data_IF_647536178025
#
_entry.id   IF_647536178025
#
_cell.length_a   1.000
_cell.length_b   1.000
_cell.length_c   1.000
_cell.angle_alpha   90.00
_cell.angle_beta   90.00
_cell.angle_gamma   90.00
#
_symmetry.space_group_name_H-M   'P 1'
#
loop_
_entity.id
_entity.type
_entity.pdbx_description
1 polymer ?
#
# COMPACT_ATOMS: atom_id res chain seq x y z
N UNK A 1 19.40 1.67 -7.92
CA UNK A 1 18.66 -0.12 -6.99
C UNK A 1 19.93 -1.02 -6.23
N UNK A 2 19.95 -0.52 -5.38
CA UNK A 2 20.53 -0.86 -3.83
C UNK A 2 19.73 -0.88 -2.60
N UNK A 3 19.93 -1.96 -2.09
CA UNK A 3 20.10 -2.40 -0.83
C UNK A 3 18.51 -2.12 -0.56
N UNK A 4 17.82 -3.25 -0.89
CA UNK A 4 16.41 -3.68 0.31
C UNK A 4 17.14 -4.00 1.42
N UNK A 5 17.51 -3.14 2.48
CA UNK A 5 18.11 -4.12 3.65
C UNK A 5 16.98 -5.40 4.07
N UNK A 6 17.69 -6.45 4.79
CA UNK A 6 16.72 -7.53 4.90
C UNK A 6 15.79 -7.18 5.96
N UNK A 7 15.85 -6.01 6.62
CA UNK A 7 14.61 -5.79 7.32
C UNK A 7 13.19 -5.03 6.60
N UNK A 8 14.20 -4.17 5.51
CA UNK A 8 12.81 -3.78 4.41
C UNK A 8 11.85 -5.10 3.62
N UNK A 9 12.69 -6.30 3.48
CA UNK A 9 11.94 -6.89 2.68
C UNK A 9 11.43 -7.64 3.36
N UNK A 10 11.53 -8.01 5.02
CA UNK A 10 10.78 -8.90 5.81
C UNK A 10 9.62 -7.73 6.31
N UNK A 11 9.77 -6.80 6.06
CA UNK A 11 8.70 -5.26 6.73
C UNK A 11 7.96 -5.63 5.59
N UNK A 12 7.95 -5.68 4.32
CA UNK A 12 6.83 -5.63 3.35
C UNK A 12 6.43 -7.26 3.34
N UNK A 13 7.10 -8.10 3.70
CA UNK A 13 6.30 -9.60 3.68
C UNK A 13 5.36 -9.30 4.58
N UNK A 14 5.79 -8.89 5.88
CA UNK A 14 4.82 -9.14 7.03
C UNK A 14 3.48 -7.71 6.52
N UNK A 15 3.72 -6.61 6.02
CA UNK A 15 2.35 -6.31 5.53
C UNK A 15 1.46 -6.67 4.56
N UNK A 16 2.24 -7.42 3.98
CA UNK A 16 1.36 -8.29 2.47
C UNK A 16 0.99 -9.88 3.34
N UNK A 17 1.53 -10.49 4.47
CA UNK A 17 0.40 -11.21 5.52
C UNK A 17 -0.43 -10.73 6.16
N UNK A 18 -0.23 -9.44 6.57
CA UNK A 18 -1.15 -8.75 8.26
C UNK A 18 -2.68 -8.16 7.09
N UNK A 19 -2.10 -7.65 5.83
CA UNK A 19 -2.96 -6.64 5.11
C UNK A 19 -3.56 -7.19 3.89
N UNK A 20 -2.85 -8.33 3.68
CA UNK A 20 -3.56 -9.19 2.24
C UNK A 20 -3.38 -10.71 2.13
N UNK A 21 -3.44 -10.95 3.12
CA UNK A 21 -3.77 -12.70 3.44
C UNK A 21 -2.81 -13.61 2.76
N UNK A 22 -1.55 -12.98 2.29
CA UNK A 22 -0.73 -13.74 1.40
C UNK A 22 0.44 -15.08 2.38
N UNK A 23 0.10 -15.93 1.95
CA UNK A 23 0.81 -17.39 2.85
C UNK A 23 2.21 -17.06 2.49
N UNK A 24 3.46 -17.58 3.28
CA UNK A 24 4.32 -17.27 2.99
C UNK A 24 5.30 -18.00 2.15
N UNK A 25 4.45 -19.02 1.94
CA UNK A 25 4.93 -19.99 0.75
C UNK A 25 4.56 -19.39 -1.11
N UNK A 26 3.78 -18.52 -0.71
CA UNK A 26 3.09 -18.07 -2.20
C UNK A 26 4.55 -16.63 -2.45
N UNK A 27 4.47 -16.04 -0.87
CA UNK A 27 5.73 -15.16 -1.09
C UNK A 27 6.83 -15.60 -1.24
N UNK A 28 7.65 -16.71 -0.98
CA UNK A 28 8.75 -17.08 -1.29
C UNK A 28 8.60 -18.02 -2.64
N UNK A 29 7.94 -18.14 -3.44
CA UNK A 29 7.86 -18.77 -4.63
C UNK A 29 7.55 -17.61 -5.78
N UNK A 30 6.73 -16.98 -5.53
CA UNK A 30 6.98 -15.29 -6.35
C UNK A 30 8.25 -15.16 -6.71
N UNK A 31 8.07 -15.05 -8.39
CA UNK A 31 9.33 -14.53 -8.73
C UNK A 31 10.02 -13.32 -8.84
N UNK A 32 10.95 -12.50 -8.58
CA UNK A 32 11.49 -11.35 -8.17
C UNK A 32 11.31 -10.51 -8.83
N UNK A 33 10.44 -10.56 -10.50
CA UNK A 33 10.21 -9.27 -11.18
C UNK A 33 9.04 -9.50 -10.96
N UNK A 34 7.72 -10.22 -10.53
CA UNK A 34 6.61 -10.84 -10.18
C UNK A 34 5.97 -9.63 -8.89
N UNK A 35 6.78 -10.07 -7.74
CA UNK A 35 7.03 -9.44 -6.43
C UNK A 35 7.15 -7.65 -6.79
N UNK A 36 8.19 -7.15 -7.32
CA UNK A 36 8.14 -5.78 -7.97
C UNK A 36 7.22 -4.94 -8.55
N UNK A 37 6.31 -5.96 -9.56
CA UNK A 37 5.21 -5.81 -10.24
C UNK A 37 3.90 -5.21 -9.17
N UNK A 38 3.98 -6.19 -7.97
CA UNK A 38 2.71 -5.96 -7.09
C UNK A 38 3.00 -5.30 -6.48
N UNK A 39 4.23 -5.13 -6.22
CA UNK A 39 4.42 -3.88 -4.46
C UNK A 39 4.45 -2.30 -5.37
N UNK A 40 4.70 -2.36 -6.44
CA UNK A 40 4.11 -1.02 -7.05
C UNK A 40 3.12 -0.93 -7.68
N UNK A 41 1.86 -1.73 -8.10
CA UNK A 41 0.39 -2.10 -8.14
C UNK A 41 -0.29 -1.35 -6.24
N UNK A 42 0.17 -2.34 -5.58
CA UNK A 42 -0.14 -2.17 -4.24
C UNK A 42 -0.17 -0.53 -3.73
N UNK A 43 1.10 0.15 -3.86
CA UNK A 43 1.47 1.59 -3.95
C UNK A 43 0.87 2.43 -4.46
N UNK A 44 0.51 2.13 -5.73
CA UNK A 44 -0.19 2.76 -6.54
C UNK A 44 -2.06 3.06 -6.11
N UNK A 45 -2.57 1.82 -5.85
CA UNK A 45 -3.51 1.54 -4.81
C UNK A 45 -3.62 2.13 -3.74
N UNK A 46 -2.85 2.29 -3.02
CA UNK A 46 -2.67 2.79 -1.91
C UNK A 46 -2.34 4.15 -2.18
N UNK A 47 -2.01 4.86 -2.88
CA UNK A 47 -1.72 6.68 -2.49
C UNK A 47 -3.31 7.13 -3.51
N UNK A 48 -3.69 6.20 -4.17
CA UNK A 48 -5.27 6.57 -5.10
C UNK A 48 -6.13 6.36 -3.75
N UNK A 49 -5.80 5.47 -3.02
CA UNK A 49 -7.27 5.80 -2.04
C UNK A 49 -6.70 6.58 -0.53
N UNK A 50 -5.60 6.94 -0.20
CA UNK A 50 -5.24 8.12 0.53
C UNK A 50 -6.03 9.68 -0.33
N UNK A 51 -5.76 9.73 -1.46
CA UNK A 51 -6.13 10.94 -2.08
C UNK A 51 -7.93 10.63 -1.96
N UNK A 52 -8.26 9.90 -1.84
CA UNK A 52 -10.09 9.29 -2.29
C UNK A 52 -10.53 10.37 -0.79
N UNK A 53 -9.69 9.51 0.19
CA UNK A 53 -9.99 10.35 1.96
C UNK A 53 -10.35 11.27 1.63
N UNK A 54 -8.60 12.16 1.41
CA UNK A 54 -8.21 13.29 1.91
C UNK A 54 -9.12 14.43 0.81
N UNK A 55 -10.05 13.88 -0.33
CA UNK A 55 -10.82 14.57 -1.07
C UNK A 55 -11.86 14.73 -0.37
N UNK A 56 -12.81 13.29 0.32
CA UNK A 56 -13.82 13.03 1.21
C UNK A 56 -13.99 13.74 2.51
N UNK A 57 -12.49 13.86 3.07
CA UNK A 57 -12.48 14.80 4.51
C UNK A 57 -12.72 16.40 4.01
N UNK A 58 -11.91 17.11 2.71
CA UNK A 58 -12.08 18.08 2.21
C UNK A 58 -13.08 18.66 1.88
N UNK A 59 -13.94 18.05 1.54
CA UNK A 59 -15.43 17.92 0.82
C UNK A 59 -16.28 18.46 2.15
N UNK A 60 -16.52 17.37 2.98
CA UNK A 60 -16.57 17.47 4.21
C UNK A 60 -16.35 18.62 4.98
N UNK A 61 -15.10 18.85 5.43
CA UNK A 61 -14.97 20.60 5.72
C UNK A 61 -15.43 21.45 5.16
N UNK A 62 -15.09 21.36 4.11
CA UNK A 62 -16.11 22.73 2.83
C UNK A 62 -17.23 22.38 3.15
N UNK A 63 -18.63 21.94 3.51
CA UNK A 63 -20.28 21.65 3.80
C UNK A 63 -19.49 22.41 5.02
N UNK A 64 -19.47 21.76 6.31
CA UNK A 64 -19.05 21.96 7.50
C UNK A 64 -19.33 23.60 7.59
N UNK A 65 -18.03 24.44 6.74
CA UNK A 65 -18.12 25.97 6.68
C UNK A 65 -19.14 26.35 5.85
N UNK A 66 -19.60 26.26 5.01
CA UNK A 66 -20.52 26.87 4.51
C UNK A 66 -22.20 26.76 4.98
N UNK A 67 -21.91 25.85 6.39
CA UNK A 67 -23.22 25.90 7.03
C UNK A 67 -23.11 26.93 8.70
N UNK A 68 -21.82 27.46 8.48
CA UNK A 68 -21.77 28.47 9.36
C UNK A 68 -22.05 29.55 9.04
#
# INVERSE_FOLDING_TARGET
MGHESLANYYKTNFSLMQHHKYSIAELEEMIPFERDVYILLLSQHIEKENERIKMENSQQQAQMRRRR
#
